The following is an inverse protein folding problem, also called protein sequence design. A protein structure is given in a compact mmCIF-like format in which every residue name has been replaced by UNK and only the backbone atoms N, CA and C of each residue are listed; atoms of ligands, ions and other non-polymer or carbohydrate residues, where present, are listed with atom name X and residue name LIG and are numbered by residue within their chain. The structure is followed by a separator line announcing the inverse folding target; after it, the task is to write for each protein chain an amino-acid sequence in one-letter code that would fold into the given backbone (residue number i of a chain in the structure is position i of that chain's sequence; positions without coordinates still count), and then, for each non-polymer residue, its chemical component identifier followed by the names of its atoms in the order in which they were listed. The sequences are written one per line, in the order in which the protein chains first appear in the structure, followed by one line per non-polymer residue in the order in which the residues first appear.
data_IF_517090992907
#
_entry.id   IF_517090992907
#
_cell.length_a   1.000
_cell.length_b   1.000
_cell.length_c   1.000
_cell.angle_alpha   90.00
_cell.angle_beta   90.00
_cell.angle_gamma   90.00
#
_symmetry.space_group_name_H-M   'P 1'
#
loop_
_entity.id
_entity.type
_entity.pdbx_description
1 polymer ?
#
# COMPACT_ATOMS: atom_id res chain seq x y z
N UNK A 1 -1.45 11.31 -9.93
CA UNK A 1 -0.70 11.24 -11.79
C UNK A 1 -0.65 10.38 -12.63
N UNK A 2 -0.85 10.05 -13.47
CA UNK A 2 -0.72 8.99 -14.32
C UNK A 2 0.95 8.19 -14.82
N UNK A 3 1.39 7.07 -14.84
CA UNK A 3 2.31 6.95 -15.22
C UNK A 3 3.37 6.95 -16.08
N UNK A 4 2.88 7.85 -17.34
CA UNK A 4 2.88 8.24 -18.43
C UNK A 4 3.42 10.13 -18.13
N UNK A 5 3.33 10.58 -17.81
CA UNK A 5 3.62 11.83 -17.11
C UNK A 5 4.82 12.23 -17.43
N UNK A 6 5.67 11.59 -17.01
CA UNK A 6 7.13 11.74 -17.15
C UNK A 6 7.65 11.52 -18.21
N UNK A 7 6.69 11.05 -19.31
CA UNK A 7 7.36 11.04 -20.97
C UNK A 7 6.52 11.98 -21.92
N UNK A 8 5.78 12.31 -21.46
CA UNK A 8 4.48 13.24 -22.05
C UNK A 8 3.98 14.09 -21.29
N UNK A 9 4.13 15.16 -21.89
CA UNK A 9 3.23 16.44 -21.35
C UNK A 9 1.78 16.30 -22.18
N UNK A 10 0.45 16.39 -21.40
CA UNK A 10 -1.03 16.65 -21.81
C UNK A 10 -0.65 18.49 -21.62
N UNK A 11 -1.21 18.94 -23.37
CA UNK A 11 -1.70 20.55 -23.39
C UNK A 11 -2.91 20.06 -23.49
N UNK A 12 -3.91 20.71 -23.15
CA UNK A 12 -4.98 20.54 -23.44
C UNK A 12 -5.88 18.90 -24.26
N UNK A 13 -5.97 19.22 -24.84
CA UNK A 13 -6.70 17.71 -25.84
C UNK A 13 -4.89 16.98 -26.60
N UNK A 14 -3.89 17.56 -26.20
CA UNK A 14 -2.75 16.86 -26.81
C UNK A 14 -2.31 16.24 -26.27
N UNK A 15 -1.29 14.95 -26.33
CA UNK A 15 -0.55 14.65 -25.82
C UNK A 15 1.00 14.79 -26.49
N UNK A 16 1.91 15.11 -26.09
CA UNK A 16 3.22 15.80 -26.36
C UNK A 16 4.14 14.63 -26.31
N UNK A 17 5.28 13.89 -26.59
CA UNK A 17 6.39 13.57 -26.42
C UNK A 17 7.28 14.41 -25.79
N UNK A 18 8.02 14.30 -24.59
CA UNK A 18 9.25 15.52 -24.72
C UNK A 18 10.48 14.93 -25.51
N UNK A 19 10.79 13.74 -25.59
CA UNK A 19 11.81 13.38 -26.29
C UNK A 19 12.30 13.52 -27.51
N UNK A 20 10.75 13.23 -28.38
CA UNK A 20 11.25 13.90 -29.78
C UNK A 20 9.75 14.85 -30.69
N UNK A 21 9.02 15.42 -29.42
CA UNK A 21 7.91 16.05 -29.72
C UNK A 21 7.02 16.40 -30.44
N UNK A 22 7.17 14.45 -30.30
CA UNK A 22 5.64 13.77 -31.37
C UNK A 22 4.38 14.24 -30.70
N UNK A 23 3.31 14.66 -31.16
CA UNK A 23 2.34 15.05 -30.72
C UNK A 23 0.63 14.19 -31.32
N UNK A 24 -0.03 14.12 -30.20
CA UNK A 24 -1.43 12.77 -30.76
C UNK A 24 -2.50 13.74 -30.26
N UNK A 25 -3.63 13.68 -30.58
CA UNK A 25 -4.60 14.17 -30.13
C UNK A 25 -5.00 13.16 -29.24
N UNK A 26 -5.50 13.55 -27.83
CA UNK A 26 -6.43 12.71 -26.62
C UNK A 26 -7.35 12.06 -26.90
N UNK A 27 -7.52 11.42 -28.08
CA UNK A 27 -9.14 10.47 -27.43
C UNK A 27 -9.40 9.67 -26.45
N UNK A 28 -10.30 9.70 -26.27
CA UNK A 28 -10.99 9.42 -24.59
C UNK A 28 -10.80 8.29 -24.14
N UNK A 29 -10.28 7.14 -25.04
CA UNK A 29 -10.09 5.76 -24.76
C UNK A 29 -8.88 5.41 -25.03
N UNK A 30 -8.00 5.76 -26.25
CA UNK A 30 -7.04 4.95 -26.96
C UNK A 30 -5.84 5.65 -26.43
N UNK A 31 -5.40 6.26 -26.00
CA UNK A 31 -4.11 6.96 -26.00
C UNK A 31 -2.94 5.74 -25.46
N UNK A 32 -3.07 5.33 -24.19
CA UNK A 32 -2.08 4.22 -23.87
C UNK A 32 -1.70 3.40 -25.00
N UNK A 33 -2.38 2.87 -25.98
CA UNK A 33 -1.83 2.04 -26.29
C UNK A 33 -0.75 2.99 -27.43
N UNK A 34 -1.41 3.65 -28.30
CA UNK A 34 -1.07 4.14 -28.77
C UNK A 34 0.75 5.13 -28.27
N UNK A 35 0.51 5.61 -27.08
CA UNK A 35 2.17 6.21 -26.36
C UNK A 35 3.30 4.84 -26.46
N UNK A 36 2.40 3.54 -25.88
CA UNK A 36 3.11 2.76 -25.64
C UNK A 36 3.76 2.18 -27.16
N UNK A 37 3.01 2.21 -28.01
CA UNK A 37 3.68 2.14 -29.03
C UNK A 37 4.79 2.45 -29.84
N UNK A 38 4.46 4.18 -29.42
CA UNK A 38 5.29 5.46 -29.77
C UNK A 38 6.80 5.02 -28.92
N UNK A 39 6.51 4.83 -27.79
CA UNK A 39 7.68 4.41 -26.87
C UNK A 39 8.69 3.15 -27.76
N UNK A 40 7.56 2.00 -27.58
CA UNK A 40 8.47 1.09 -28.29
C UNK A 40 9.45 1.14 -29.62
N UNK A 41 8.42 1.91 -30.40
CA UNK A 41 9.16 1.99 -32.11
C UNK A 41 10.50 2.55 -31.83
N UNK A 42 9.94 4.37 -31.30
CA UNK A 42 10.94 5.34 -31.43
C UNK A 42 11.74 5.37 -30.21
N UNK A 43 11.19 5.24 -28.95
CA UNK A 43 12.47 5.46 -27.83
C UNK A 43 12.93 4.23 -26.91
N UNK A 44 13.31 3.13 -28.13
CA UNK A 44 13.32 0.95 -27.24
C UNK A 44 13.81 1.66 -26.00
N UNK A 45 14.91 2.79 -25.29
CA UNK A 45 15.35 2.31 -24.26
C UNK A 45 14.74 3.18 -23.20
N UNK A 46 13.87 4.12 -23.36
CA UNK A 46 13.02 5.08 -22.43
C UNK A 46 11.57 3.78 -21.92
N UNK A 47 11.71 2.82 -23.24
CA UNK A 47 10.47 1.78 -23.11
C UNK A 47 10.98 0.90 -22.00
N UNK A 48 12.43 0.39 -22.25
CA UNK A 48 13.06 -0.64 -20.82
C UNK A 48 13.07 -0.06 -20.02
N UNK A 49 13.15 1.14 -19.40
CA UNK A 49 13.24 1.89 -18.27
C UNK A 49 12.24 2.16 -17.93
N UNK A 50 10.41 2.20 -18.47
CA UNK A 50 9.48 2.35 -18.67
C UNK A 50 9.05 1.23 -18.03
N UNK A 51 9.30 0.08 -18.62
CA UNK A 51 8.70 -1.33 -18.06
C UNK A 51 9.56 -1.48 -17.24
N UNK A 52 10.67 -1.74 -16.94
CA UNK A 52 11.34 -1.88 -15.73
C UNK A 52 10.73 -1.11 -14.33
N UNK A 53 10.41 0.49 -14.61
CA UNK A 53 10.15 1.07 -13.29
C UNK A 53 8.51 0.98 -13.13
N UNK A 54 7.47 0.02 -14.15
CA UNK A 54 6.39 -0.53 -13.91
C UNK A 54 6.16 -1.48 -13.30
N UNK A 55 6.92 -2.54 -13.51
CA UNK A 55 7.20 -3.79 -12.85
C UNK A 55 8.08 -4.09 -11.41
N UNK A 56 8.71 -2.52 -10.96
CA UNK A 56 9.12 -2.49 -9.50
C UNK A 56 7.65 -1.89 -9.15
N UNK A 57 7.17 -0.86 -9.44
CA UNK A 57 6.31 -0.57 -8.85
C UNK A 57 4.90 -1.71 -8.33
N UNK A 58 5.35 -2.33 -9.46
CA UNK A 58 3.80 -3.60 -9.23
C UNK A 58 4.29 -4.47 -8.37
N UNK A 59 5.54 -4.66 -8.01
CA UNK A 59 6.88 -5.73 -7.33
C UNK A 59 6.29 -5.13 -5.64
N UNK A 60 6.64 -3.62 -5.44
CA UNK A 60 6.28 -2.97 -4.73
C UNK A 60 5.03 -2.83 -3.74
N UNK A 61 4.06 -2.49 -4.35
CA UNK A 61 3.00 -3.03 -4.12
C UNK A 61 2.13 -4.16 -3.68
N UNK A 62 2.73 -4.93 -4.40
CA UNK A 62 2.17 -6.64 -4.21
C UNK A 62 3.01 -7.47 -2.65
N UNK A 63 4.46 -6.41 -2.08
CA UNK A 63 4.98 -6.78 -0.78
C UNK A 63 4.00 -5.87 -0.15
N UNK A 64 3.87 -4.65 -0.70
CA UNK A 64 2.75 -3.66 0.77
C UNK A 64 1.48 -4.45 1.10
N UNK A 65 0.98 -4.78 0.08
CA UNK A 65 -0.30 -5.51 0.56
C UNK A 65 -0.06 -6.78 1.23
N UNK A 66 0.67 -8.09 0.39
CA UNK A 66 1.40 -8.85 1.60
C UNK A 66 1.46 -8.47 2.71
N UNK A 67 2.17 -7.55 3.60
CA UNK A 67 2.45 -7.19 4.42
C UNK A 67 1.17 -6.46 5.27
N UNK A 68 0.67 -5.90 4.79
CA UNK A 68 -0.55 -5.25 5.23
C UNK A 68 -1.15 -6.22 5.80
N UNK A 69 -1.59 -7.30 5.22
CA UNK A 69 -2.83 -8.51 5.55
C UNK A 69 -1.61 -9.24 6.81
N UNK A 70 -0.28 -9.45 6.58
CA UNK A 70 0.34 -10.37 7.31
C UNK A 70 -0.04 -9.58 9.01
N UNK A 71 0.21 -8.14 9.07
CA UNK A 71 0.15 -7.27 10.03
C UNK A 71 -1.36 -7.23 10.58
N UNK A 72 -2.36 -6.80 9.67
CA UNK A 72 -3.95 -6.97 9.94
C UNK A 72 -3.98 -8.63 10.72
N UNK A 73 -3.21 -9.89 10.53
CA UNK A 73 -3.74 -11.52 10.56
C UNK A 73 -3.09 -10.67 12.14
N UNK A 74 -2.17 -10.89 12.46
CA UNK A 74 -1.50 -10.93 13.24
C UNK A 74 -2.08 -10.10 14.56
N UNK A 75 -2.57 -8.64 14.54
CA UNK A 75 -3.40 -8.00 15.76
C UNK A 75 -4.83 -8.69 16.05
N UNK A 76 -5.34 -9.43 14.72
CA UNK A 76 -6.66 -10.04 14.83
C UNK A 76 -6.05 -11.33 15.95
N UNK A 77 -5.22 -12.03 15.63
CA UNK A 77 -4.77 -13.01 16.89
C UNK A 77 -4.67 -12.56 17.55
N UNK A 78 -3.77 -11.56 18.14
CA UNK A 78 -3.47 -10.82 19.29
C UNK A 78 -4.82 -10.48 20.15
N UNK A 79 -5.69 -9.74 19.69
CA UNK A 79 -7.25 -9.79 20.19
C UNK A 79 -8.24 -10.50 20.44
N UNK A 80 -7.60 -11.96 19.99
CA UNK A 80 -8.65 -13.02 20.15
C UNK A 80 -8.42 -13.66 21.44
N UNK A 81 -7.34 -13.72 21.80
CA UNK A 81 -6.74 -13.92 23.35
C UNK A 81 -7.80 -13.58 24.24
N UNK A 82 -8.75 -13.09 24.69
CA UNK A 82 -9.04 -13.27 25.83
C UNK A 82 -9.45 -14.56 26.14
N UNK A 83 -8.57 -14.63 27.44
CA UNK A 83 -8.88 -15.95 28.50
C UNK A 83 -10.37 -15.56 29.07
N UNK A 84 -11.29 -16.02 28.24
CA UNK A 84 -12.62 -16.61 29.22
C UNK A 84 -12.30 -16.90 30.31
N UNK A 85 -11.76 -16.19 31.66
CA UNK A 85 -11.86 -16.62 32.79
C UNK A 85 -13.35 -16.35 33.61
N UNK A 86 -14.22 -16.56 32.98
CA UNK A 86 -15.38 -16.91 34.40
C UNK A 86 -14.94 -18.14 34.68
N UNK A 87 -15.26 -18.23 36.46
CA UNK A 87 -16.09 -18.75 37.09
C UNK A 87 -16.97 -17.92 38.39
N UNK A 88 -18.42 -17.81 38.09
CA UNK A 88 -18.56 -17.69 38.92
C UNK A 88 -18.69 -16.68 39.79
N UNK A 89 -20.32 -15.82 39.73
CA UNK A 89 -20.96 -15.31 41.39
C UNK A 89 -20.12 -16.16 42.64
N UNK A 90 -19.96 -15.30 43.60
CA UNK A 90 -20.05 -15.22 45.07
C UNK A 90 -19.94 -14.44 46.20
N UNK A 91 -20.60 -12.84 46.22
CA UNK A 91 -20.42 -12.28 46.99
C UNK A 91 -19.68 -12.74 48.26
N UNK A 92 -18.22 -12.37 48.29
CA UNK A 92 -18.27 -12.01 50.12
C UNK A 92 -17.03 -11.60 50.47
N UNK A 93 -16.88 -10.25 51.30
CA UNK A 93 -16.60 -9.57 52.29
C UNK A 93 -15.73 -9.72 52.84
N UNK A 94 -14.44 -9.12 53.46
CA UNK A 94 -13.60 -8.89 54.55
C UNK A 94 -12.56 -10.21 54.66
N UNK A 95 -11.41 -9.50 54.67
CA UNK A 95 -10.26 -9.29 55.87
C UNK A 95 -9.11 -9.34 55.75
N UNK A 96 -8.79 -7.89 55.83
CA UNK A 96 -6.93 -7.65 55.97
C UNK A 96 -6.75 -7.00 57.09
N UNK A 97 -5.85 -8.05 57.58
CA UNK A 97 -4.69 -8.25 58.72
C UNK A 97 -3.33 -8.35 58.48
N UNK A 98 -2.43 -8.05 58.28
CA UNK A 98 -1.83 -8.13 59.37
C UNK A 98 -1.32 -7.03 60.10
N UNK A 99 -1.03 -6.29 61.12
CA UNK A 99 0.07 -5.62 61.74
C UNK A 99 0.65 -6.03 63.27
N UNK A 100 1.95 -6.84 63.09
CA UNK A 100 2.44 -6.77 64.18
C UNK A 100 2.44 -5.60 65.15
N UNK A 101 2.72 -6.23 66.40
CA UNK A 101 3.82 -5.68 67.94
C UNK A 101 3.51 -6.00 68.97
N UNK A 102 4.14 -7.03 69.28
CA UNK A 102 5.00 -7.05 70.66
C UNK A 102 5.77 -6.40 71.02
N UNK A 103 5.58 -5.58 72.87
CA UNK A 103 6.82 -5.58 73.08
C UNK A 103 6.63 -4.34 74.44
N UNK A 104 7.02 -5.40 75.26
CA UNK A 104 6.95 -4.90 76.57
C UNK A 104 6.19 -4.09 77.79
#
# INVERSE_FOLDING_TARGET
MGKYNDYFLVVDNMQICRTCNWAVPKLKDCITASIRHHLRRRHPELYAQFKDKDERIKTEKRIAAERAIAIDQSLQRTCKSEPECSPGSSSQSQQSQPYHNVCN
#
